data_IF_703067879161
#
_entry.id   IF_703067879161
#
_cell.length_a   1.000
_cell.length_b   1.000
_cell.length_c   1.000
_cell.angle_alpha   90.00
_cell.angle_beta   90.00
_cell.angle_gamma   90.00
#
_symmetry.space_group_name_H-M   'P 1'
#
loop_
_entity.id
_entity.type
_entity.pdbx_description
1 polymer ?
#
# COMPACT_ATOMS: atom_id res chain seq x y z
N UNK A 1 1.15 33.24 30.57
CA UNK A 1 0.00 34.13 30.41
C UNK A 1 -1.69 34.01 30.88
N UNK A 2 -1.75 32.68 31.17
CA UNK A 2 -3.36 32.14 31.21
C UNK A 2 -4.59 32.71 30.11
N UNK A 3 -3.90 32.75 28.65
CA UNK A 3 -4.28 33.16 27.58
C UNK A 3 -5.53 31.92 27.51
N UNK A 4 -6.84 32.05 27.26
CA UNK A 4 -7.93 31.32 27.36
C UNK A 4 -7.73 30.84 25.43
N UNK A 5 -7.67 29.46 25.41
CA UNK A 5 -7.68 28.36 23.79
C UNK A 5 -9.22 28.52 23.53
N UNK A 6 -9.06 28.67 21.96
CA UNK A 6 -8.27 28.11 20.73
C UNK A 6 -7.95 29.72 20.72
N UNK A 7 -6.58 30.49 19.91
CA UNK A 7 -6.17 31.36 19.77
C UNK A 7 -6.93 31.94 18.46
N UNK A 8 -7.40 31.11 17.63
CA UNK A 8 -8.08 31.22 16.64
C UNK A 8 -9.64 31.26 17.34
N UNK A 9 -10.30 32.02 16.47
CA UNK A 9 -11.90 32.75 17.18
C UNK A 9 -12.77 31.62 16.16
N UNK A 10 -12.23 31.52 14.78
CA UNK A 10 -13.55 30.76 13.52
C UNK A 10 -12.59 29.98 12.81
N UNK A 11 -12.80 29.04 11.86
CA UNK A 11 -12.36 28.43 10.95
C UNK A 11 -13.57 28.40 10.06
N UNK A 12 -13.11 28.11 8.84
CA UNK A 12 -14.34 28.05 7.61
C UNK A 12 -14.36 26.89 6.63
N UNK A 13 -14.62 26.18 6.84
CA UNK A 13 -14.26 24.90 5.56
C UNK A 13 -15.43 25.25 4.32
N UNK A 14 -14.84 25.39 3.36
CA UNK A 14 -15.42 25.84 1.94
C UNK A 14 -15.23 24.55 1.05
N UNK A 15 -16.37 24.17 0.83
CA UNK A 15 -16.61 22.52 0.32
C UNK A 15 -16.67 23.08 -1.57
N UNK A 16 -15.88 22.38 -2.08
CA UNK A 16 -15.69 22.67 -3.75
C UNK A 16 -16.17 21.36 -4.23
N UNK A 17 -16.62 21.33 -5.61
CA UNK A 17 -16.75 20.17 -6.52
C UNK A 17 -15.63 18.90 -6.70
N UNK A 18 -14.55 19.33 -6.84
CA UNK A 18 -13.27 18.34 -6.88
C UNK A 18 -11.76 19.06 -6.35
N UNK A 19 -10.62 18.41 -6.52
CA UNK A 19 -9.46 18.48 -6.04
C UNK A 19 -9.07 19.77 -6.69
N UNK A 20 -9.02 19.51 -8.64
CA UNK A 20 -8.43 20.80 -9.34
C UNK A 20 -8.74 22.29 -8.76
N UNK A 21 -10.33 22.65 -8.12
CA UNK A 21 -10.58 23.46 -7.43
C UNK A 21 -9.78 23.58 -6.23
N UNK A 22 -9.25 22.53 -5.29
CA UNK A 22 -8.72 22.98 -4.10
C UNK A 22 -7.29 23.81 -4.57
N UNK A 23 -6.60 23.03 -5.64
CA UNK A 23 -4.96 23.35 -6.32
C UNK A 23 -5.74 24.87 -6.28
N UNK A 24 -6.33 24.94 -7.47
CA UNK A 24 -6.50 26.57 -7.95
C UNK A 24 -6.44 27.52 -6.71
N UNK A 25 -7.17 27.19 -5.92
CA UNK A 25 -7.07 28.11 -4.09
C UNK A 25 -5.67 28.13 -3.63
N UNK A 26 -5.93 27.01 -3.18
CA UNK A 26 -4.00 26.24 -2.94
C UNK A 26 -3.40 27.79 -3.83
N UNK A 27 -3.00 27.79 -5.00
CA UNK A 27 -2.43 28.38 -5.43
C UNK A 27 -2.11 30.24 -5.58
N UNK A 28 -3.63 30.53 -5.26
CA UNK A 28 -3.82 32.51 -5.43
C UNK A 28 -4.01 32.07 -3.62
N UNK A 29 -4.26 31.15 -2.76
CA UNK A 29 -3.61 32.36 -1.42
C UNK A 29 -5.29 31.98 -0.71
N UNK A 30 -5.97 31.69 -1.29
CA UNK A 30 -7.41 31.51 -0.90
C UNK A 30 -7.91 30.62 0.27
N UNK A 31 -6.95 29.77 0.64
CA UNK A 31 -6.83 28.68 2.02
C UNK A 31 -5.53 28.92 2.65
N UNK A 32 -6.14 28.82 3.86
CA UNK A 32 -5.10 29.28 5.11
C UNK A 32 -4.34 28.08 5.52
N UNK A 33 -4.96 26.97 5.28
CA UNK A 33 -4.19 25.06 5.29
C UNK A 33 -5.31 24.12 4.50
N UNK A 34 -4.49 23.45 4.13
CA UNK A 34 -5.17 22.43 3.48
C UNK A 34 -4.02 21.27 3.67
N UNK A 35 -4.38 20.23 3.93
CA UNK A 35 -3.36 18.68 3.99
C UNK A 35 -4.13 17.70 4.05
N UNK A 36 -5.56 17.52 3.07
CA UNK A 36 -6.36 16.22 3.20
C UNK A 36 -6.07 15.87 1.55
N UNK A 37 -6.33 16.87 0.93
CA UNK A 37 -6.72 17.06 -0.82
C UNK A 37 -5.04 17.16 -1.56
N UNK A 38 -4.48 17.17 -0.60
CA UNK A 38 -2.84 17.78 -1.34
C UNK A 38 -1.91 16.58 -1.57
N UNK A 39 -1.35 16.29 -3.21
CA UNK A 39 -0.60 15.25 -3.52
C UNK A 39 0.90 15.64 -3.76
N UNK A 40 1.77 14.58 -3.67
CA UNK A 40 3.31 14.86 -3.61
C UNK A 40 3.57 15.06 -5.07
N UNK A 41 2.90 15.23 -6.22
CA UNK A 41 2.63 14.69 -7.60
C UNK A 41 2.91 16.63 -7.56
N UNK A 42 1.65 17.49 -7.11
CA UNK A 42 1.40 18.55 -7.50
C UNK A 42 2.98 19.58 -6.48
N UNK A 43 3.51 19.03 -5.67
CA UNK A 43 4.74 19.55 -5.01
C UNK A 43 5.57 20.84 -5.86
N UNK A 44 5.57 20.77 -6.87
CA UNK A 44 6.38 21.57 -7.59
C UNK A 44 5.95 22.58 -8.09
N UNK A 45 4.22 22.72 -8.30
CA UNK A 45 3.18 23.85 -8.94
C UNK A 45 3.16 24.41 -7.22
N UNK A 46 2.86 23.82 -6.29
CA UNK A 46 3.00 24.81 -5.03
C UNK A 46 3.75 25.09 -4.60
N UNK A 47 5.10 24.94 -5.06
CA UNK A 47 6.77 25.62 -4.64
C UNK A 47 6.68 26.67 -5.43
N UNK A 48 6.19 26.85 -6.95
CA UNK A 48 6.35 27.83 -7.51
C UNK A 48 5.37 29.09 -7.05
N UNK A 49 3.91 28.51 -6.71
CA UNK A 49 2.92 29.76 -6.54
C UNK A 49 3.50 30.07 -4.97
N UNK A 50 4.52 29.33 -3.73
CA UNK A 50 4.11 29.81 -2.85
C UNK A 50 4.39 31.20 -2.28
N UNK A 51 5.65 31.43 -2.98
CA UNK A 51 5.88 33.19 -2.35
C UNK A 51 4.73 34.42 -2.88
N UNK A 52 4.52 33.95 -4.34
CA UNK A 52 3.41 35.01 -4.84
C UNK A 52 2.12 34.89 -3.94
N UNK A 53 1.96 33.68 -3.34
CA UNK A 53 0.51 33.81 -2.98
C UNK A 53 0.51 33.78 -1.42
N UNK A 54 1.73 33.87 -0.23
CA UNK A 54 1.91 34.12 0.65
C UNK A 54 1.69 32.85 1.40
N UNK A 55 2.29 31.52 0.98
CA UNK A 55 2.13 30.64 1.59
C UNK A 55 3.27 30.02 1.51
N UNK A 56 3.92 28.98 2.49
CA UNK A 56 4.30 27.93 2.70
C UNK A 56 4.44 26.32 2.53
N UNK A 57 4.77 25.40 1.83
CA UNK A 57 4.82 24.57 1.53
C UNK A 57 5.62 23.73 2.45
N UNK A 58 4.96 22.49 3.63
CA UNK A 58 5.46 21.85 4.09
C UNK A 58 5.33 20.34 3.50
N UNK A 59 6.67 19.68 3.73
CA UNK A 59 6.56 18.14 3.34
C UNK A 59 6.87 17.47 5.08
N UNK A 60 5.54 16.77 4.97
CA UNK A 60 5.52 16.18 6.68
C UNK A 60 5.10 14.49 6.22
N UNK A 61 6.07 13.82 7.36
CA UNK A 61 5.82 12.58 6.89
C UNK A 61 4.57 12.23 7.39
N UNK A 62 4.31 10.10 6.08
CA UNK A 62 3.20 9.85 6.70
C UNK A 62 2.72 9.57 7.91
N UNK A 63 1.68 9.24 8.03
CA UNK A 63 1.48 8.10 9.13
C UNK A 63 0.97 6.95 9.08
N UNK A 64 1.24 6.60 7.26
CA UNK A 64 1.37 4.79 7.15
C UNK A 64 2.65 4.46 6.55
N UNK A 65 2.67 3.24 7.17
CA UNK A 65 4.24 2.37 7.33
C UNK A 65 4.17 1.91 5.44
N UNK A 66 3.25 2.23 4.81
CA UNK A 66 3.80 1.63 3.57
C UNK A 66 2.03 2.76 2.98
N UNK A 67 2.75 3.17 1.96
CA UNK A 67 1.13 3.58 1.19
C UNK A 67 0.69 2.85 0.48
N UNK A 68 1.49 1.86 0.00
CA UNK A 68 0.96 0.46 -0.89
C UNK A 68 1.34 -1.00 -0.03
N UNK A 69 0.12 -1.36 0.68
CA UNK A 69 0.24 -2.84 1.26
C UNK A 69 -0.23 -3.44 0.56
N UNK A 70 0.59 -4.58 0.10
CA UNK A 70 0.13 -5.82 -1.25
C UNK A 70 -0.03 -7.17 0.28
N UNK A 71 -1.51 -7.79 0.31
CA UNK A 71 -1.58 -8.53 1.31
C UNK A 71 -2.50 -9.61 1.05
N UNK A 72 -1.73 -10.69 0.76
CA UNK A 72 -1.42 -12.24 0.75
C UNK A 72 -2.64 -12.84 1.60
N UNK A 73 -4.15 -13.57 0.51
CA UNK A 73 -4.97 -14.41 1.70
C UNK A 73 -4.14 -15.34 1.94
N UNK A 74 -3.89 -15.74 3.04
CA UNK A 74 -3.50 -16.65 3.87
C UNK A 74 -4.69 -17.97 4.03
N UNK A 75 -5.77 -17.42 3.61
CA UNK A 75 -7.17 -18.13 3.98
C UNK A 75 -8.12 -18.76 2.22
N UNK A 76 -7.20 -18.15 1.26
CA UNK A 76 -7.58 -17.53 -0.21
C UNK A 76 -8.48 -19.38 -0.34
N UNK A 77 -9.73 -18.84 -0.98
CA UNK A 77 -10.48 -20.00 -1.57
C UNK A 77 -10.12 -21.41 -2.61
N UNK A 78 -9.13 -20.32 -3.33
CA UNK A 78 -7.80 -21.63 -4.58
C UNK A 78 -7.09 -22.46 -3.49
N UNK A 79 -7.37 -23.57 -2.95
CA UNK A 79 -6.44 -24.31 -2.44
C UNK A 79 -4.83 -24.12 -2.77
N UNK A 80 -4.61 -24.60 -4.25
CA UNK A 80 -3.71 -24.06 -4.71
C UNK A 80 -2.19 -23.08 -4.20
N UNK A 81 -3.25 -22.00 -4.42
CA UNK A 81 -2.90 -20.50 -4.09
C UNK A 81 -2.32 -19.99 -2.49
N UNK A 82 -3.85 -20.92 -2.37
CA UNK A 82 -3.31 -20.74 -0.49
C UNK A 82 -2.37 -21.35 -0.24
N UNK A 83 -2.10 -22.28 -0.35
CA UNK A 83 -0.49 -22.78 -0.09
C UNK A 83 0.45 -22.49 -0.37
N UNK A 84 0.76 -21.92 -1.43
CA UNK A 84 1.56 -20.88 -2.30
C UNK A 84 1.68 -19.55 -1.26
N UNK A 85 0.77 -18.79 -1.02
CA UNK A 85 0.78 -17.97 -0.46
C UNK A 85 0.93 -18.01 0.79
N UNK A 86 1.28 -19.23 1.80
CA UNK A 86 1.31 -19.48 3.06
C UNK A 86 2.90 -20.02 3.24
N UNK A 87 3.03 -20.20 2.04
CA UNK A 87 4.83 -20.24 1.89
C UNK A 87 5.62 -19.33 2.52
N UNK A 88 6.56 -19.04 3.33
CA UNK A 88 7.26 -17.72 3.66
C UNK A 88 8.16 -17.66 2.30
N UNK A 89 8.50 -19.01 1.95
CA UNK A 89 9.48 -18.75 0.36
C UNK A 89 8.99 -17.63 -0.69
N UNK A 90 7.84 -17.43 -1.10
CA UNK A 90 6.98 -16.85 -1.54
C UNK A 90 6.92 -15.82 -1.41
N UNK A 91 6.54 -15.08 -0.39
CA UNK A 91 6.20 -13.61 0.08
C UNK A 91 8.15 -13.12 0.05
N UNK A 92 8.52 -13.77 0.42
CA UNK A 92 10.32 -13.33 0.70
C UNK A 92 10.58 -13.20 -1.21
N UNK A 93 10.63 -14.00 -1.96
CA UNK A 93 11.03 -13.85 -3.36
C UNK A 93 10.02 -13.08 -3.81
N UNK A 94 8.76 -12.82 -4.05
CA UNK A 94 8.73 -11.00 -4.07
C UNK A 94 8.25 -10.09 -4.05
N UNK A 95 8.94 -10.18 -2.43
CA UNK A 95 9.44 -9.00 -1.50
C UNK A 95 10.77 -8.33 -2.49
N UNK A 96 11.66 -9.24 -2.60
CA UNK A 96 13.06 -9.14 -3.17
C UNK A 96 12.88 -9.35 -4.88
N UNK A 97 11.80 -9.64 -5.35
CA UNK A 97 11.78 -8.88 -6.78
C UNK A 97 11.21 -7.70 -7.15
N UNK A 98 11.14 -6.77 -5.96
CA UNK A 98 10.58 -5.07 -6.09
C UNK A 98 11.87 -4.37 -5.80
N UNK A 99 11.80 -3.29 -6.75
CA UNK A 99 12.69 -2.40 -7.16
C UNK A 99 12.44 -1.45 -6.11
N UNK A 100 12.47 -0.97 -4.87
CA UNK A 100 11.88 -0.41 -4.27
C UNK A 100 12.35 0.95 -4.58
N UNK A 101 13.26 1.45 -4.76
CA UNK A 101 14.66 2.62 -5.06
C UNK A 101 13.91 3.06 -6.33
N UNK A 102 13.42 2.64 -7.10
CA UNK A 102 13.34 2.86 -8.48
C UNK A 102 11.53 3.02 -8.83
N UNK A 103 10.69 2.64 -7.87
CA UNK A 103 9.46 3.29 -7.54
C UNK A 103 9.79 4.53 -6.74
N UNK A 104 10.48 4.90 -5.83
CA UNK A 104 10.69 5.88 -4.81
C UNK A 104 11.37 7.45 -5.82
N UNK A 105 12.60 7.06 -6.67
CA UNK A 105 12.88 7.92 -7.60
C UNK A 105 11.78 8.55 -8.84
N UNK A 106 10.91 7.35 -9.41
CA UNK A 106 9.87 7.23 -10.60
C UNK A 106 8.59 7.90 -9.73
N UNK A 107 7.86 7.59 -8.96
CA UNK A 107 6.86 8.26 -8.60
C UNK A 107 6.66 9.41 -7.41
N UNK A 108 7.55 9.22 -6.46
CA UNK A 108 8.01 9.90 -5.28
C UNK A 108 9.18 10.59 -5.25
N UNK A 109 9.77 11.22 -6.53
CA UNK A 109 10.99 12.07 -6.24
C UNK A 109 11.93 12.37 -5.66
N UNK A 110 11.96 10.24 -5.64
CA UNK A 110 13.45 10.21 -4.47
C UNK A 110 12.94 10.38 -2.80
N UNK A 111 11.54 10.87 -2.73
CA UNK A 111 11.18 10.97 -1.70
C UNK A 111 10.55 9.75 -0.51
N UNK A 112 10.00 9.02 -0.94
CA UNK A 112 9.35 7.58 -0.30
C UNK A 112 10.94 7.04 -0.20
N UNK A 113 10.43 6.80 1.51
CA UNK A 113 11.80 5.21 1.77
C UNK A 113 11.23 4.10 1.66
N UNK A 114 12.11 3.55 0.97
CA UNK A 114 11.80 1.81 0.85
C UNK A 114 12.04 1.06 1.78
N UNK A 115 10.72 0.55 2.34
CA UNK A 115 10.72 0.39 4.11
C UNK A 115 10.19 -1.04 3.63
N UNK A 116 9.43 -2.18 4.82
CA UNK A 116 8.39 -3.17 4.66
C UNK A 116 7.67 -2.74 5.77
N UNK A 117 6.26 -3.28 5.70
CA UNK A 117 5.36 -2.66 6.82
C UNK A 117 5.65 -3.41 7.79
N UNK A 118 5.32 -2.33 8.80
CA UNK A 118 5.95 -2.28 10.21
C UNK A 118 5.10 -1.03 11.33
N UNK A 119 5.65 -1.04 12.50
CA UNK A 119 4.96 0.25 13.16
C UNK A 119 6.27 2.02 12.60
N UNK A 120 5.91 2.33 12.52
CA UNK A 120 6.93 4.06 11.83
C UNK A 120 7.74 3.74 13.22
N UNK A 121 9.00 4.77 13.10
CA UNK A 121 10.34 4.61 13.37
C UNK A 121 10.19 5.01 14.71
N UNK A 122 9.44 5.62 15.09
CA UNK A 122 9.32 6.94 16.01
C UNK A 122 7.87 6.25 17.45
N UNK A 123 7.59 5.06 16.74
CA UNK A 123 6.54 4.08 17.22
C UNK A 123 7.76 3.14 18.90
N UNK A 124 7.45 3.43 20.16
CA UNK A 124 7.72 2.91 21.27
C UNK A 124 8.34 1.01 20.86
N UNK A 125 7.17 0.58 19.52
CA UNK A 125 7.05 -0.93 19.58
C UNK A 125 7.95 -1.14 18.20
N UNK A 126 8.48 -0.01 17.82
CA UNK A 126 9.91 -0.06 16.59
C UNK A 126 10.73 -0.88 16.53
N UNK A 127 10.62 -2.23 15.60
CA UNK A 127 11.81 -3.21 15.59
C UNK A 127 12.34 -2.87 14.16
N UNK A 128 13.62 -2.46 13.94
CA UNK A 128 14.17 -1.73 12.49
C UNK A 128 14.13 -3.48 11.72
N UNK A 129 14.65 -4.24 12.00
CA UNK A 129 14.71 -5.98 11.72
C UNK A 129 13.36 -5.94 10.50
N UNK A 130 11.80 -5.31 11.04
CA UNK A 130 10.56 -5.48 10.62
C UNK A 130 10.73 -4.41 9.50
N UNK A 131 11.00 -3.23 9.29
CA UNK A 131 11.25 -2.41 8.64
C UNK A 131 12.02 -2.73 7.36
N UNK A 132 12.99 -3.54 7.57
CA UNK A 132 14.54 -3.96 6.89
C UNK A 132 14.12 -5.39 6.07
N UNK A 133 13.14 -5.73 6.31
CA UNK A 133 13.06 -7.26 5.99
C UNK A 133 12.52 -7.88 4.25
N UNK A 134 13.70 -8.13 4.10
CA UNK A 134 13.29 -8.44 2.45
C UNK A 134 13.01 -7.24 1.86
N UNK A 135 13.57 -6.31 1.57
CA UNK A 135 13.32 -5.09 0.93
C UNK A 135 14.10 -4.59 0.05
N UNK A 136 15.76 -5.45 -0.43
CA UNK A 136 16.69 -5.52 -1.16
C UNK A 136 16.03 -5.68 -2.34
N UNK A 137 16.44 -5.10 -3.80
CA UNK A 137 16.41 -5.57 -4.92
C UNK A 137 17.10 -6.88 -5.72
N UNK A 138 16.35 -8.08 -5.31
CA UNK A 138 17.43 -8.93 -5.84
C UNK A 138 16.55 -9.99 -6.59
N UNK A 139 16.52 -9.91 -7.93
CA UNK A 139 15.30 -10.62 -8.55
C UNK A 139 16.16 -12.06 -8.53
N UNK A 140 17.44 -12.34 -8.98
CA UNK A 140 18.28 -13.52 -8.74
C UNK A 140 17.95 -14.30 -8.15
N UNK A 141 17.70 -13.70 -6.63
CA UNK A 141 17.51 -14.34 -4.88
C UNK A 141 15.99 -14.62 -4.92
N UNK A 142 14.75 -14.07 -5.65
CA UNK A 142 13.52 -14.21 -5.77
C UNK A 142 13.25 -15.87 -6.70
N UNK A 143 14.03 -15.66 -7.78
CA UNK A 143 14.40 -16.82 -9.31
C UNK A 143 14.40 -18.27 -8.20
N UNK A 144 15.60 -18.16 -7.18
CA UNK A 144 16.01 -19.01 -6.34
C UNK A 144 14.92 -19.85 -5.34
N UNK A 145 14.51 -18.61 -4.79
CA UNK A 145 13.28 -18.81 -3.82
C UNK A 145 12.53 -19.85 -4.47
N UNK A 146 11.69 -19.38 -5.50
CA UNK A 146 10.69 -19.83 -6.08
C UNK A 146 11.32 -21.17 -6.97
N UNK A 147 12.10 -21.47 -7.60
CA UNK A 147 12.50 -22.19 -8.09
C UNK A 147 12.70 -23.57 -6.82
N UNK A 148 13.11 -23.47 -5.43
CA UNK A 148 13.10 -24.02 -4.64
C UNK A 148 11.86 -24.53 -3.83
N UNK A 149 10.75 -24.16 -4.76
CA UNK A 149 9.39 -24.42 -4.35
C UNK A 149 8.98 -25.09 -5.17
N UNK A 150 9.89 -25.40 -6.49
CA UNK A 150 9.07 -26.29 -7.67
C UNK A 150 8.11 -25.59 -8.63
N UNK A 151 8.03 -24.52 -8.56
CA UNK A 151 7.41 -22.86 -9.35
C UNK A 151 8.02 -23.28 -10.77
N UNK A 152 8.22 -24.25 -11.74
CA UNK A 152 8.76 -24.09 -12.92
C UNK A 152 8.50 -23.33 -13.59
N UNK A 153 9.50 -22.97 -14.59
CA UNK A 153 9.22 -22.45 -15.90
C UNK A 153 8.09 -22.83 -16.92
N UNK A 154 6.89 -22.16 -17.90
CA UNK A 154 6.64 -22.97 -18.86
C UNK A 154 7.38 -23.09 -19.88
N UNK A 155 7.11 -24.08 -21.12
CA UNK A 155 7.80 -24.09 -21.76
C UNK A 155 8.12 -23.11 -22.84
N UNK A 156 7.88 -21.79 -22.81
CA UNK A 156 8.68 -20.28 -23.27
C UNK A 156 8.92 -19.59 -22.70
N UNK A 157 9.39 -20.13 -21.04
CA UNK A 157 9.83 -19.13 -20.29
C UNK A 157 9.39 -18.00 -19.67
N UNK A 158 8.25 -17.95 -20.08
CA UNK A 158 7.04 -16.30 -20.12
C UNK A 158 7.21 -16.62 -18.35
N UNK A 159 6.00 -17.63 -17.82
CA UNK A 159 5.58 -17.50 -16.35
C UNK A 159 5.80 -18.81 -15.76
N UNK A 160 5.77 -18.80 -14.37
CA UNK A 160 5.95 -19.96 -13.83
C UNK A 160 4.72 -20.81 -13.48
N UNK A 161 4.71 -22.02 -13.65
CA UNK A 161 3.07 -22.99 -12.89
C UNK A 161 3.51 -23.51 -11.68
N UNK A 162 1.98 -23.51 -11.24
CA UNK A 162 1.26 -23.75 -10.07
C UNK A 162 1.96 -25.38 -10.16
N UNK A 163 1.85 -26.39 -8.59
CA UNK A 163 1.88 -27.51 -8.96
C UNK A 163 1.34 -28.03 -9.45
N UNK A 164 -0.50 -27.88 -9.70
CA UNK A 164 -1.36 -28.38 -10.79
C UNK A 164 -0.73 -27.89 -12.16
N UNK A 165 -0.09 -27.82 -12.40
CA UNK A 165 0.51 -27.41 -14.23
C UNK A 165 -0.05 -25.67 -14.40
N UNK A 166 -0.97 -25.39 -13.78
CA UNK A 166 -1.51 -24.15 -14.83
C UNK A 166 -0.67 -23.08 -14.35
N UNK A 167 -0.57 -22.09 -15.60
CA UNK A 167 -0.16 -21.17 -14.91
C UNK A 167 0.06 -20.28 -13.90
N UNK A 168 1.06 -19.83 -12.68
CA UNK A 168 0.92 -18.59 -11.65
C UNK A 168 0.19 -17.82 -11.90
N UNK A 169 -0.85 -17.40 -11.56
CA UNK A 169 -1.40 -16.59 -11.98
C UNK A 169 -2.26 -15.96 -10.37
N UNK A 170 -2.98 -14.74 -10.45
CA UNK A 170 -3.50 -13.83 -9.22
C UNK A 170 -4.18 -12.65 -9.96
N UNK A 171 -5.05 -12.79 -9.02
CA UNK A 171 -5.47 -11.50 -8.71
C UNK A 171 -5.61 -10.97 -7.91
N UNK A 172 -4.94 -9.12 -8.11
CA UNK A 172 -4.59 -8.22 -7.38
C UNK A 172 -5.93 -7.39 -7.44
N UNK A 173 -6.84 -7.24 -6.39
CA UNK A 173 -8.20 -6.20 -5.93
C UNK A 173 -7.55 -5.92 -5.24
N UNK A 174 -7.89 -4.04 -5.41
CA UNK A 174 -7.76 -2.72 -4.53
C UNK A 174 -8.66 -1.76 -5.24
N UNK A 175 -9.14 -1.00 -4.22
CA UNK A 175 -9.76 0.13 -4.11
C UNK A 175 -8.78 1.33 -4.22
N UNK A 176 -8.52 2.25 -4.85
CA UNK A 176 -7.70 3.59 -5.53
C UNK A 176 -8.24 4.85 -4.24
N UNK A 177 -7.46 4.74 -3.58
CA UNK A 177 -7.33 5.92 -2.40
C UNK A 177 -6.75 6.99 -2.54
N UNK A 178 -5.62 6.36 -3.13
CA UNK A 178 -4.04 7.88 -3.47
C UNK A 178 -4.03 7.41 -5.14
N UNK A 179 -3.58 8.70 -5.76
CA UNK A 179 -3.13 8.04 -7.22
C UNK A 179 -2.01 7.67 -7.82
N UNK A 180 -1.05 7.47 -6.50
CA UNK A 180 0.39 6.62 -6.77
C UNK A 180 0.05 5.17 -6.92
N UNK A 181 -1.38 4.87 -6.32
CA UNK A 181 -1.34 3.52 -5.53
C UNK A 181 -1.29 2.42 -7.57
N UNK A 182 -2.12 2.87 -8.16
CA UNK A 182 -2.22 2.06 -9.47
C UNK A 182 -0.86 2.38 -10.09
N UNK A 183 -0.28 3.28 -10.56
CA UNK A 183 1.04 3.58 -11.11
C UNK A 183 2.29 2.73 -10.10
N UNK A 184 2.50 2.49 -8.77
CA UNK A 184 3.18 1.54 -8.04
C UNK A 184 2.87 0.11 -8.73
N UNK A 185 1.35 -0.06 -8.47
CA UNK A 185 1.10 -1.26 -8.82
C UNK A 185 1.62 -2.24 -10.39
N UNK A 186 1.29 -1.27 -11.28
CA UNK A 186 1.36 -1.73 -12.32
C UNK A 186 3.24 -1.63 -12.22
N UNK A 187 4.03 -0.85 -11.61
CA UNK A 187 5.46 -1.09 -11.44
C UNK A 187 6.00 -2.81 -10.51
N UNK A 188 4.94 -3.30 -9.74
CA UNK A 188 5.17 -4.22 -9.23
C UNK A 188 4.70 -5.75 -9.85
N UNK A 189 3.90 -5.50 -10.80
CA UNK A 189 3.40 -6.25 -11.83
C UNK A 189 4.37 -6.45 -12.94
N UNK A 190 5.11 -5.24 -13.50
CA UNK A 190 6.31 -5.61 -14.17
C UNK A 190 7.51 -6.55 -13.21
N UNK A 191 7.89 -6.02 -12.35
CA UNK A 191 8.83 -7.06 -11.46
C UNK A 191 8.36 -8.16 -11.45
N UNK A 192 6.94 -8.64 -10.76
CA UNK A 192 6.91 -10.18 -10.71
C UNK A 192 6.80 -10.83 -12.04
N UNK A 193 6.53 -9.83 -13.01
CA UNK A 193 6.07 -10.78 -14.38
C UNK A 193 7.95 -11.60 -15.13
N UNK A 194 8.92 -10.46 -14.35
CA UNK A 194 10.28 -10.98 -14.29
C UNK A 194 10.59 -12.09 -13.60
N UNK A 195 10.47 -12.51 -12.67
CA UNK A 195 10.39 -13.52 -11.97
C UNK A 195 9.34 -14.84 -12.08
N UNK A 196 8.25 -14.20 -13.09
CA UNK A 196 7.37 -15.16 -13.54
C UNK A 196 6.22 -15.44 -13.13
N UNK A 197 5.62 -14.49 -12.57
CA UNK A 197 4.31 -14.09 -11.41
C UNK A 197 3.52 -13.56 -12.12
N UNK A 198 2.14 -13.67 -12.77
CA UNK A 198 1.27 -13.36 -13.69
C UNK A 198 0.14 -12.71 -12.80
N UNK A 199 -0.02 -11.72 -12.47
CA UNK A 199 -0.71 -10.57 -11.96
C UNK A 199 -2.26 -9.69 -12.95
N UNK A 200 -2.90 -9.80 -12.44
CA UNK A 200 -4.03 -9.34 -12.75
C UNK A 200 -4.35 -7.86 -12.12
N UNK A 201 -4.24 -6.63 -12.63
CA UNK A 201 -4.54 -5.70 -11.13
C UNK A 201 -6.07 -5.34 -11.89
N UNK A 202 -6.86 -5.82 -10.80
CA UNK A 202 -8.14 -5.46 -10.83
C UNK A 202 -8.62 -3.85 -9.82
N UNK A 203 -8.95 -2.70 -10.15
CA UNK A 203 -9.74 -1.80 -9.60
C UNK A 203 -10.50 -1.75 -9.09
N UNK A 204 -11.61 -1.98 -7.81
CA UNK A 204 -13.10 -2.16 -7.81
C UNK A 204 -13.60 -1.10 -7.17
N UNK A 205 -14.62 -0.79 -6.93
CA UNK A 205 -15.85 0.25 -6.09
C UNK A 205 -15.28 -0.47 -4.63
N UNK A 206 -15.19 0.59 -3.94
CA UNK A 206 -15.38 0.55 -2.47
C UNK A 206 -16.42 -0.74 -1.42
N UNK A 207 -17.38 -0.58 -1.91
CA UNK A 207 -18.11 -1.10 -1.96
C UNK A 207 -18.72 -2.82 -1.82
N UNK A 208 -18.42 -3.07 -3.60
CA UNK A 208 -17.79 -4.05 -3.92
C UNK A 208 -16.98 -4.74 -3.36
N UNK A 209 -15.73 -4.14 -3.75
CA UNK A 209 -14.46 -4.65 -2.37
C UNK A 209 -15.06 -5.24 -1.29
N UNK A 210 -15.33 -4.12 -0.76
CA UNK A 210 -15.69 -4.85 0.83
C UNK A 210 -17.05 -6.19 0.74
N UNK A 211 -17.74 -6.15 -0.33
CA UNK A 211 -18.57 -7.05 -0.31
C UNK A 211 -17.97 -8.38 -0.52
N UNK A 212 -17.07 -8.36 -1.57
CA UNK A 212 -15.82 -9.32 -1.80
C UNK A 212 -14.64 -9.74 -0.25
N UNK A 213 -14.59 -8.88 0.10
CA UNK A 213 -13.38 -9.18 0.90
C UNK A 213 -14.57 -10.03 2.50
N UNK A 214 -15.92 -9.76 2.78
CA UNK A 214 -16.47 -10.55 4.23
C UNK A 214 -16.48 -11.80 2.86
N UNK A 215 -17.14 -12.01 1.86
CA UNK A 215 -17.27 -13.68 1.02
C UNK A 215 -15.74 -14.10 1.03
N UNK A 216 -14.63 -13.80 1.65
CA UNK A 216 -13.34 -14.29 1.32
C UNK A 216 -13.49 -14.95 0.02
N UNK A 217 -13.80 -13.43 -1.37
CA UNK A 217 -12.98 -13.81 -2.58
C UNK A 217 -12.37 -13.06 -3.32
N UNK A 218 -11.67 -12.35 -2.81
CA UNK A 218 -10.03 -11.63 -2.66
C UNK A 218 -8.79 -12.72 -2.51
N UNK A 219 -7.89 -12.80 -4.04
CA UNK A 219 -6.67 -13.23 -3.96
C UNK A 219 -5.63 -12.76 -3.04
N UNK A 220 -5.65 -11.71 -3.73
CA UNK A 220 -4.42 -10.83 -2.51
C UNK A 220 -5.26 -9.38 -3.12
N UNK A 221 -5.13 -8.72 -2.18
CA UNK A 221 -5.73 -7.69 -1.48
C UNK A 221 -4.91 -6.47 -1.42
N UNK A 222 -4.88 -5.16 -1.37
CA UNK A 222 -4.17 -3.92 -1.50
C UNK A 222 -4.75 -3.06 -0.94
N UNK A 223 -4.16 -2.23 0.18
CA UNK A 223 -4.66 -1.03 1.18
C UNK A 223 -3.38 -0.02 1.52
N UNK A 224 -3.70 0.67 2.27
CA UNK A 224 -2.55 1.57 2.56
C UNK A 224 -2.46 1.18 4.47
N UNK A 225 -0.89 1.06 4.75
CA UNK A 225 -0.73 0.70 6.15
C UNK A 225 -1.44 1.07 7.07
N UNK A 226 -2.32 1.51 7.32
CA UNK A 226 -2.78 2.67 8.38
C UNK A 226 -2.37 1.95 9.99
N UNK A 227 -2.37 2.12 11.27
CA UNK A 227 -2.48 1.89 12.18
C UNK A 227 -0.93 1.93 12.59
N UNK A 228 0.04 2.54 12.31
CA UNK A 228 1.67 2.16 12.30
C UNK A 228 1.94 3.42 13.47
N UNK A 229 1.53 3.90 14.31
CA UNK A 229 1.53 5.07 15.55
C UNK A 229 1.49 4.16 16.44
N UNK A 230 2.12 4.78 17.74
CA UNK A 230 1.37 4.03 18.81
C UNK A 230 0.12 4.34 19.77
N UNK A 231 -0.49 5.91 18.87
CA UNK A 231 -2.11 6.14 19.24
C UNK A 231 -2.37 5.02 18.00
N UNK A 232 -2.51 4.64 17.11
CA UNK A 232 -3.33 4.24 15.96
C UNK A 232 -2.86 2.78 15.74
N UNK A 233 -1.57 1.78 16.67
CA UNK A 233 -2.09 0.87 16.59
C UNK A 233 -2.74 -0.04 17.12
N UNK A 234 -3.52 0.76 18.84
CA UNK A 234 -4.45 0.06 19.32
C UNK A 234 -5.46 0.33 18.63
N UNK A 235 -5.83 1.06 18.27
CA UNK A 235 -6.87 1.96 17.54
C UNK A 235 -7.15 1.39 16.52
N UNK A 236 -6.42 0.94 15.61
CA UNK A 236 -6.67 -0.09 14.62
C UNK A 236 -6.42 -1.13 14.49
N UNK A 237 -5.80 -1.76 15.68
CA UNK A 237 -5.77 -3.41 15.81
C UNK A 237 -6.32 -4.62 14.30
N UNK A 238 -7.24 -4.26 13.69
CA UNK A 238 -7.38 -4.69 12.55
C UNK A 238 -6.30 -4.59 11.39
N UNK A 239 -5.43 -4.04 11.37
CA UNK A 239 -4.54 -3.81 10.23
C UNK A 239 -3.44 -5.31 10.73
N UNK A 240 -3.35 -5.01 12.26
CA UNK A 240 -1.82 -6.35 12.28
C UNK A 240 -2.64 -7.65 12.86
N UNK A 241 -4.32 -7.70 13.33
CA UNK A 241 -4.86 -8.60 13.28
C UNK A 241 -5.99 -9.19 12.67
N UNK A 242 -6.14 -10.08 12.00
CA UNK A 242 -7.33 -10.91 11.41
C UNK A 242 -8.77 -10.78 12.05
N UNK A 243 -8.80 -9.26 12.75
CA UNK A 243 -10.09 -9.40 13.69
C UNK A 243 -11.89 -9.11 13.43
N UNK A 244 -11.62 -8.46 12.07
CA UNK A 244 -12.33 -7.70 11.53
C UNK A 244 -12.77 -7.85 10.21
N UNK A 245 -13.66 -7.92 9.40
CA UNK A 245 -13.62 -7.83 7.70
C UNK A 245 -13.03 -6.46 7.46
N UNK A 246 -12.09 -6.06 7.24
CA UNK A 246 -12.08 -4.77 6.69
C UNK A 246 -10.54 -4.75 5.88
N UNK A 247 -10.30 -3.35 4.98
CA UNK A 247 -9.38 -3.45 3.62
C UNK A 247 -8.05 -3.57 4.39
N UNK A 248 -7.48 -3.57 5.45
CA UNK A 248 -6.27 -3.52 6.04
C UNK A 248 -6.11 -4.63 6.74
N UNK A 249 -6.81 -6.18 6.46
CA UNK A 249 -6.74 -7.36 7.06
C UNK A 249 -7.11 -8.62 6.02
N UNK A 250 -7.26 -8.09 4.76
CA UNK A 250 -7.57 -8.95 3.47
C UNK A 250 -6.66 -10.20 3.05
N UNK A 251 -5.29 -10.47 3.90
CA UNK A 251 -4.50 -10.96 4.18
C UNK A 251 -5.05 -12.61 5.03
N UNK A 252 -6.44 -12.14 5.88
CA UNK A 252 -6.24 -13.28 6.98
C UNK A 252 -7.92 -13.64 7.14
N UNK A 253 -8.75 -12.86 6.00
CA UNK A 253 -10.43 -13.07 5.92
C UNK A 253 -10.93 -13.98 6.63
N UNK A 254 -10.58 -15.56 6.08
CA UNK A 254 -11.36 -16.60 6.93
C UNK A 254 -10.82 -16.38 8.21
N UNK A 255 -9.78 -16.17 8.85
CA UNK A 255 -9.48 -15.78 10.52
C UNK A 255 -10.68 -14.92 11.20
N UNK A 256 -10.22 -14.00 10.28
CA UNK A 256 -11.59 -12.90 10.81
C UNK A 256 -13.07 -13.40 10.71
N UNK A 257 -13.05 -14.03 9.85
CA UNK A 257 -14.37 -15.07 9.88
C UNK A 257 -14.78 -15.71 10.80
N UNK A 258 -13.41 -16.35 11.56
CA UNK A 258 -13.57 -17.36 12.71
C UNK A 258 -13.78 -16.79 13.78
N UNK A 259 -13.09 -15.25 13.78
CA UNK A 259 -12.92 -14.77 15.34
C UNK A 259 -14.48 -13.80 15.32
N UNK A 260 -15.00 -13.33 14.32
CA UNK A 260 -15.99 -12.34 14.37
C UNK A 260 -17.37 -13.62 14.75
N UNK A 261 -17.69 -14.75 14.61
CA UNK A 261 -18.67 -15.95 14.74
C UNK A 261 -18.28 -16.35 16.14
#
# INVERSE_FOLDING_TARGET
EGNQLPYIDRYYVKVVENAEMIEAKIMTGEVDFEGQYVTLGNYPLYMENAEKADYRVLLYDNSYSSNVWIQWNQTCKDPVLREIFQDVRFRRALSLAIDREEISEVLFFGLAEPRQISVLDDSMYFEPEFATAYIEYEPERANRLLDAMGLEWDENQEYRLRPDGERLAAILEYCVMEPTETPVLEMVKEYWKKVGFLITLKQEDGGLYSTRLQANKVQIGEHQACGATDVTFFQWAQTWFPIAFSWESTWGLGWAAWYVT
#
